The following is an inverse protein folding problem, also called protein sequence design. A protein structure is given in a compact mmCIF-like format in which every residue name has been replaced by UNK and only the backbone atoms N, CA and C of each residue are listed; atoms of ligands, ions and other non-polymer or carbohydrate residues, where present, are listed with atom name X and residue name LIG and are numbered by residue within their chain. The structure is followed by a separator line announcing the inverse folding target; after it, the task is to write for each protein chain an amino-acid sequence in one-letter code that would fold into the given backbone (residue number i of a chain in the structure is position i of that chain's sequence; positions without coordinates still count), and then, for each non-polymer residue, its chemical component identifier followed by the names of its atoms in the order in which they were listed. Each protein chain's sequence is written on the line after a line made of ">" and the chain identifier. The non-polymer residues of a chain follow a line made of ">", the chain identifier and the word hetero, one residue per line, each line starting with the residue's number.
data_IF_585107201989
#
_entry.id   IF_585107201989
#
_cell.length_a   1.000
_cell.length_b   1.000
_cell.length_c   1.000
_cell.angle_alpha   90.00
_cell.angle_beta   90.00
_cell.angle_gamma   90.00
#
_symmetry.space_group_name_H-M   'P 1'
#
loop_
_entity.id
_entity.type
_entity.pdbx_description
1 polymer ?
#
# COMPACT_ATOMS: atom_id res chain seq x y z
N UNK A 1 11.14 -19.33 4.28
CA UNK A 1 10.09 -18.52 3.43
C UNK A 1 8.62 -19.00 4.07
N UNK A 2 8.22 -20.42 3.37
CA UNK A 2 7.04 -21.03 3.76
C UNK A 2 6.82 -20.63 5.69
N UNK A 3 7.74 -20.76 6.75
CA UNK A 3 7.59 -20.65 8.19
C UNK A 3 6.87 -19.30 8.05
N UNK A 4 7.84 -18.33 7.80
CA UNK A 4 7.88 -16.92 7.62
C UNK A 4 6.30 -16.72 7.46
N UNK A 5 6.30 -16.88 6.27
CA UNK A 5 4.54 -16.15 5.42
C UNK A 5 3.66 -17.57 5.53
N UNK A 6 3.55 -18.45 6.57
CA UNK A 6 2.74 -19.20 6.85
C UNK A 6 2.24 -19.81 5.77
N UNK A 7 2.86 -20.41 4.64
CA UNK A 7 2.18 -20.92 3.15
C UNK A 7 2.88 -22.14 3.43
N UNK A 8 2.13 -22.89 2.33
CA UNK A 8 2.93 -24.08 1.70
C UNK A 8 4.17 -24.40 1.44
N UNK A 9 5.05 -25.40 1.50
CA UNK A 9 6.13 -25.18 0.94
C UNK A 9 6.10 -25.68 -0.45
N UNK A 10 4.98 -25.96 -1.17
CA UNK A 10 4.61 -25.93 -2.74
C UNK A 10 4.56 -24.82 -3.00
N UNK A 11 4.04 -23.70 -2.19
CA UNK A 11 3.66 -22.39 -2.77
C UNK A 11 4.59 -21.24 -2.69
N UNK A 12 5.67 -21.78 -1.95
CA UNK A 12 6.79 -20.70 -1.83
C UNK A 12 7.72 -20.33 -3.48
N UNK A 13 7.73 -21.25 -4.19
CA UNK A 13 8.30 -21.14 -5.43
C UNK A 13 6.73 -20.94 -6.58
N UNK A 14 5.76 -21.36 -6.49
CA UNK A 14 4.55 -21.66 -7.36
C UNK A 14 4.11 -20.40 -7.34
N UNK A 15 3.54 -19.61 -6.35
CA UNK A 15 2.82 -18.85 -6.18
C UNK A 15 3.65 -17.54 -6.15
N UNK A 16 2.91 -16.24 -6.58
CA UNK A 16 3.31 -15.14 -6.36
C UNK A 16 3.21 -14.37 -5.27
N UNK A 17 4.20 -13.02 -5.12
CA UNK A 17 4.40 -12.55 -3.61
C UNK A 17 3.60 -12.07 -3.55
N UNK A 18 1.79 -11.85 -4.01
CA UNK A 18 0.52 -11.43 -3.51
C UNK A 18 0.70 -12.03 -2.21
N UNK A 19 0.52 -13.29 -2.86
CA UNK A 19 -0.13 -14.76 -1.24
C UNK A 19 0.81 -14.70 -0.33
N UNK A 20 2.30 -14.17 -0.57
CA UNK A 20 2.89 -14.19 0.98
C UNK A 20 2.66 -13.07 1.82
N UNK A 21 2.27 -11.82 1.45
CA UNK A 21 1.94 -10.47 1.67
C UNK A 21 0.18 -11.22 2.47
N UNK A 22 -0.78 -11.68 1.61
CA UNK A 22 -1.66 -11.53 1.87
C UNK A 22 -2.51 -12.15 3.00
N UNK A 23 -0.97 -14.02 3.15
CA UNK A 23 -1.16 -14.53 3.82
C UNK A 23 -0.67 -14.54 5.67
N UNK A 24 0.06 -13.37 5.33
CA UNK A 24 0.77 -12.51 6.84
C UNK A 24 -1.07 -11.39 7.12
N UNK A 25 -1.06 -10.36 6.33
CA UNK A 25 -2.00 -9.52 6.73
C UNK A 25 -3.27 -10.11 7.25
N UNK A 26 -3.93 -11.43 6.73
CA UNK A 26 -5.10 -12.51 6.93
C UNK A 26 -4.67 -12.78 8.38
N UNK A 27 -3.87 -13.52 9.04
CA UNK A 27 -3.37 -13.81 9.96
C UNK A 27 -3.42 -12.61 11.05
N UNK A 28 -2.82 -11.70 10.95
CA UNK A 28 -2.29 -10.47 11.83
C UNK A 28 -4.01 -9.74 11.81
N UNK A 29 -4.92 -9.74 10.77
CA UNK A 29 -6.71 -9.12 10.92
C UNK A 29 -7.52 -10.37 11.69
N UNK A 30 -7.45 -11.61 11.39
CA UNK A 30 -7.94 -12.68 11.89
C UNK A 30 -7.83 -11.81 13.87
N UNK A 31 -6.44 -12.42 14.39
CA UNK A 31 -6.19 -11.63 15.20
C UNK A 31 -6.51 -10.63 16.15
N UNK A 32 -6.84 -9.72 15.30
CA UNK A 32 -7.35 -8.14 15.73
C UNK A 32 -9.12 -8.04 15.54
N UNK A 33 -9.45 -9.33 15.30
CA UNK A 33 -10.80 -9.33 14.51
C UNK A 33 -11.84 -8.02 13.40
N UNK A 34 -10.65 -8.17 12.67
CA UNK A 34 -10.64 -7.41 11.17
C UNK A 34 -10.75 -8.35 10.24
N UNK A 35 -11.94 -7.88 8.94
CA UNK A 35 -12.43 -8.84 7.83
C UNK A 35 -11.30 -8.04 6.79
N UNK A 36 -10.97 -8.55 5.86
CA UNK A 36 -10.50 -8.07 5.04
C UNK A 36 -11.03 -8.31 3.65
N UNK A 37 -11.24 -7.07 2.97
CA UNK A 37 -11.93 -6.50 1.68
C UNK A 37 -11.74 -7.73 0.41
N UNK A 38 -12.61 -8.48 -0.29
CA UNK A 38 -11.91 -8.70 -1.39
C UNK A 38 -12.96 -8.15 -2.73
N UNK A 39 -11.61 -7.72 -3.54
CA UNK A 39 -11.84 -6.43 -4.72
C UNK A 39 -11.89 -7.99 -5.77
N UNK A 40 -13.53 -7.67 -6.66
CA UNK A 40 -12.98 -8.03 -8.02
C UNK A 40 -12.60 -7.83 -9.08
N UNK A 41 -12.34 -8.17 -10.09
CA UNK A 41 -11.44 -7.75 -11.24
C UNK A 41 -12.28 -6.52 -11.66
N UNK A 42 -13.77 -6.69 -11.83
CA UNK A 42 -14.55 -5.36 -12.37
C UNK A 42 -14.49 -3.74 -11.28
N UNK A 43 -14.21 -4.49 -10.13
CA UNK A 43 -14.30 -3.34 -9.37
C UNK A 43 -12.76 -2.87 -9.09
N UNK A 44 -11.65 -3.67 -9.00
CA UNK A 44 -10.15 -3.06 -9.72
C UNK A 44 -10.16 -2.49 -10.62
N UNK A 45 -10.35 -2.64 -12.11
CA UNK A 45 -10.76 -1.77 -12.98
C UNK A 45 -10.94 -0.02 -13.19
N UNK A 46 -12.05 -0.15 -11.86
CA UNK A 46 -12.72 1.03 -12.12
C UNK A 46 -12.04 1.61 -10.85
N UNK A 47 -10.75 1.30 -10.04
CA UNK A 47 -9.85 1.78 -9.19
C UNK A 47 -9.45 3.09 -10.19
N UNK A 48 -9.08 4.59 -9.22
CA UNK A 48 -8.62 5.54 -9.61
C UNK A 48 -6.86 5.16 -9.98
N UNK A 49 -6.27 5.90 -11.00
CA UNK A 49 -4.91 5.69 -11.38
C UNK A 49 -3.65 6.18 -10.40
N UNK A 50 -3.03 5.74 -9.90
CA UNK A 50 -1.31 6.30 -9.22
C UNK A 50 -1.22 8.03 -9.67
N UNK A 51 -1.65 9.06 -8.82
CA UNK A 51 -1.57 9.98 -9.46
C UNK A 51 -0.17 10.63 -9.41
N UNK A 52 1.01 9.89 -8.72
CA UNK A 52 2.16 10.54 -8.03
C UNK A 52 3.21 9.25 -8.61
N UNK A 53 4.33 10.12 -9.32
CA UNK A 53 5.10 9.35 -9.34
C UNK A 53 6.71 9.19 -8.46
N UNK A 54 7.80 8.45 -8.95
CA UNK A 54 8.95 8.47 -7.87
C UNK A 54 9.69 9.49 -8.73
N UNK A 55 10.60 10.59 -7.69
CA UNK A 55 11.85 11.48 -8.55
C UNK A 55 12.88 10.51 -8.36
N UNK A 56 13.10 11.06 -9.87
CA UNK A 56 14.09 10.72 -10.90
C UNK A 56 15.11 11.79 -11.12
N UNK A 57 16.17 11.89 -10.85
CA UNK A 57 17.04 13.17 -11.03
C UNK A 57 17.50 12.86 -12.01
N UNK A 58 17.72 14.13 -13.19
CA UNK A 58 18.78 13.61 -14.42
C UNK A 58 20.37 13.64 -13.79
N UNK A 59 20.46 13.17 -14.46
CA UNK A 59 22.35 12.39 -13.76
C UNK A 59 22.74 13.48 -15.15
N UNK A 60 24.20 14.42 -13.78
CA UNK A 60 24.68 15.08 -15.20
C UNK A 60 26.14 14.22 -15.66
N UNK A 61 25.97 14.05 -17.10
CA UNK A 61 26.74 13.37 -17.94
C UNK A 61 28.30 13.62 -18.32
N UNK A 62 29.31 13.53 -17.32
CA UNK A 62 30.45 13.51 -17.29
C UNK A 62 31.49 12.41 -16.99
N UNK A 63 32.49 12.66 -17.23
CA UNK A 63 33.45 12.06 -16.06
C UNK A 63 34.15 12.78 -15.05
N UNK A 64 33.92 11.74 -13.97
CA UNK A 64 34.19 12.29 -12.54
C UNK A 64 36.08 12.02 -12.11
N UNK A 65 36.54 12.44 -11.98
CA UNK A 65 37.86 12.35 -11.39
C UNK A 65 38.49 11.90 -9.98
N UNK A 66 37.48 12.73 -9.06
CA UNK A 66 37.02 13.03 -7.65
C UNK A 66 35.90 12.27 -7.13
N UNK A 67 36.76 10.75 -5.75
CA UNK A 67 35.41 10.40 -5.65
C UNK A 67 34.04 10.91 -5.22
N UNK A 68 33.31 9.98 -5.87
CA UNK A 68 32.00 9.96 -6.11
C UNK A 68 31.10 9.33 -4.52
N UNK A 69 30.78 10.25 -3.79
CA UNK A 69 29.84 9.36 -2.42
C UNK A 69 28.34 9.07 -2.85
N UNK A 70 28.07 7.77 -2.82
CA UNK A 70 27.08 7.36 -2.92
C UNK A 70 26.25 7.11 -1.84
N UNK A 71 24.83 7.08 -1.74
CA UNK A 71 23.89 7.00 -0.43
C UNK A 71 22.69 7.04 -1.13
N UNK A 72 22.16 5.80 0.38
CA UNK A 72 20.68 5.13 0.14
C UNK A 72 20.24 5.15 1.28
N UNK A 73 18.98 4.96 1.03
CA UNK A 73 17.96 4.71 2.28
C UNK A 73 17.63 3.60 2.55
N UNK A 74 18.23 2.53 3.89
CA UNK A 74 17.79 1.57 3.99
C UNK A 74 16.58 1.08 4.35
N UNK A 75 15.96 0.22 3.39
CA UNK A 75 14.62 0.01 3.40
C UNK A 75 13.20 1.17 3.31
N UNK A 76 13.63 1.90 2.34
CA UNK A 76 12.82 3.68 2.38
C UNK A 76 11.29 3.07 2.37
N UNK A 77 10.70 2.24 1.41
CA UNK A 77 9.21 2.01 1.65
C UNK A 77 8.86 1.91 2.85
N UNK A 78 9.22 0.73 3.55
CA UNK A 78 8.92 0.11 4.78
C UNK A 78 9.49 1.00 6.03
N UNK A 79 10.43 1.96 5.82
CA UNK A 79 10.47 2.69 6.92
C UNK A 79 9.16 3.83 6.78
N UNK A 80 9.03 4.41 5.48
CA UNK A 80 8.08 5.41 5.62
C UNK A 80 6.45 4.74 5.87
N UNK A 81 6.67 3.47 5.85
CA UNK A 81 4.85 3.35 6.48
C UNK A 81 4.96 2.84 7.87
N UNK A 82 5.93 2.52 8.35
CA UNK A 82 5.69 2.49 10.05
C UNK A 82 6.06 3.55 10.44
N UNK A 83 7.19 5.01 9.73
CA UNK A 83 7.09 6.02 10.31
C UNK A 83 5.94 6.65 10.61
N UNK A 84 5.13 7.01 8.83
CA UNK A 84 4.19 7.71 9.57
C UNK A 84 2.61 7.25 9.05
N UNK A 85 2.64 6.03 9.71
CA UNK A 85 1.69 4.77 10.18
C UNK A 85 0.47 4.99 9.11
N UNK A 86 1.03 4.45 7.68
CA UNK A 86 0.49 3.72 6.68
C UNK A 86 -0.38 2.63 6.67
N UNK A 87 -1.54 2.34 6.93
CA UNK A 87 -1.92 1.31 7.33
C UNK A 87 -3.81 1.03 6.57
N UNK A 88 -4.24 0.41 5.98
CA UNK A 88 -5.60 -0.07 5.62
C UNK A 88 -6.74 0.70 6.43
N UNK A 89 -5.97 0.27 8.22
CA UNK A 89 -6.94 0.65 9.20
C UNK A 89 -7.01 2.11 9.39
N UNK A 90 -5.96 2.98 9.08
CA UNK A 90 -5.93 4.20 9.42
C UNK A 90 -6.06 5.33 8.58
N UNK A 91 -6.88 5.12 6.84
CA UNK A 91 -6.61 5.43 5.90
C UNK A 91 -8.17 6.20 5.74
N UNK A 92 -8.51 7.62 5.26
CA UNK A 92 -10.08 7.91 5.49
C UNK A 92 -10.19 8.25 4.09
N UNK A 93 -9.31 8.42 3.38
CA UNK A 93 -9.38 8.84 2.11
C UNK A 93 -9.11 10.39 1.58
N UNK A 94 -9.01 10.64 0.54
CA UNK A 94 -8.39 12.03 0.32
C UNK A 94 -9.05 13.16 1.34
N UNK A 95 -8.25 14.23 1.42
CA UNK A 95 -8.71 15.42 2.48
C UNK A 95 -9.60 16.20 1.88
N UNK A 96 -9.54 16.48 0.72
CA UNK A 96 -10.51 17.26 -0.49
C UNK A 96 -11.67 16.54 -0.11
N UNK A 97 -11.85 14.97 0.08
CA UNK A 97 -13.24 14.35 0.13
C UNK A 97 -14.08 14.69 1.02
N UNK A 98 -13.12 14.44 2.29
CA UNK A 98 -13.73 14.13 3.49
C UNK A 98 -14.22 16.15 3.68
N UNK A 99 -13.37 17.16 3.48
CA UNK A 99 -13.71 17.93 3.55
C UNK A 99 -15.46 18.71 3.25
N UNK A 100 -15.62 17.67 1.29
CA UNK A 100 -17.02 17.65 0.88
C UNK A 100 -17.48 16.97 1.63
N UNK A 101 -17.73 15.87 2.59
CA UNK A 101 -18.22 15.25 3.19
C UNK A 101 -19.06 15.77 3.95
N UNK A 102 -17.85 16.82 4.96
CA UNK A 102 -18.62 17.87 5.84
C UNK A 102 -19.77 18.71 5.46
N UNK A 103 -19.38 19.43 4.21
CA UNK A 103 -20.62 20.35 3.67
C UNK A 103 -21.67 19.50 3.18
N UNK A 104 -21.73 18.62 2.52
CA UNK A 104 -22.88 17.89 2.11
C UNK A 104 -23.63 16.77 2.67
N UNK A 105 -23.30 16.77 4.36
CA UNK A 105 -23.49 16.10 4.96
C UNK A 105 -23.19 14.51 4.63
N UNK A 106 -23.01 14.16 3.52
CA UNK A 106 -22.85 12.90 3.21
C UNK A 106 -22.06 11.87 4.00
N UNK A 107 -22.10 10.54 4.52
CA UNK A 107 -21.61 9.85 5.35
C UNK A 107 -21.04 8.44 4.12
N UNK A 108 -20.13 8.94 3.37
CA UNK A 108 -19.56 7.50 2.31
C UNK A 108 -18.31 7.92 2.13
N UNK A 109 -17.57 7.12 2.39
CA UNK A 109 -16.07 7.50 1.89
C UNK A 109 -15.77 6.30 1.01
N UNK A 110 -15.15 6.83 -0.15
CA UNK A 110 -14.48 5.90 -1.26
C UNK A 110 -12.97 5.55 -0.93
N UNK A 111 -12.77 4.11 -0.36
CA UNK A 111 -11.57 3.92 -0.32
C UNK A 111 -11.27 2.88 -1.56
N UNK A 112 -9.76 3.44 -2.49
CA UNK A 112 -9.85 2.55 -3.48
C UNK A 112 -11.06 1.68 -4.45
N UNK A 113 -11.15 0.62 -4.30
CA UNK A 113 -12.35 -0.19 -4.87
C UNK A 113 -13.51 -0.29 -4.21
N UNK A 114 -13.47 0.27 -2.92
CA UNK A 114 -15.01 -0.25 -2.01
C UNK A 114 -15.43 1.73 -1.36
N UNK A 115 -16.76 1.44 -1.13
CA UNK A 115 -16.76 2.24 -0.50
C UNK A 115 -17.66 1.62 0.99
N UNK A 116 -17.36 2.73 1.96
CA UNK A 116 -17.42 2.28 3.16
C UNK A 116 -19.03 3.91 3.53
N UNK A 117 -19.29 3.24 4.51
CA UNK A 117 -20.52 4.24 5.05
C UNK A 117 -19.57 4.58 6.72
N UNK A 118 -19.72 5.77 6.95
CA UNK A 118 -18.91 5.80 8.01
C UNK A 118 -20.34 6.34 9.08
N UNK A 119 -20.16 5.32 10.55
CA UNK A 119 -21.61 5.66 11.45
C UNK A 119 -21.81 6.96 11.84
#
# INVERSE_FOLDING_TARGET
>A
MARVYGIQFHEVWSRGSQLRVESMMFRLAHTQGFVLPSVTPSQRIQMEAPEQLQLIMEPLSKVYFDPVIVLDFQSLYPSMVIAYNYCFSTLFGKVTALEEMQRNGEAAIQIGAIKYTVP
#
